data_IF_942627185538
#
_entry.id   IF_942627185538
#
_cell.length_a   1.000
_cell.length_b   1.000
_cell.length_c   1.000
_cell.angle_alpha   90.00
_cell.angle_beta   90.00
_cell.angle_gamma   90.00
#
_symmetry.space_group_name_H-M   'P 1'
#
loop_
_entity.id
_entity.type
_entity.pdbx_description
1 polymer ?
#
# COMPACT_ATOMS: atom_id res chain seq x y z
N UNK A 1 -24.61 -35.61 -20.89
CA UNK A 1 -23.56 -34.72 -20.31
C UNK A 1 -23.79 -34.65 -18.59
N UNK A 2 -24.92 -34.79 -17.77
CA UNK A 2 -24.64 -35.08 -16.62
C UNK A 2 -23.95 -36.17 -15.88
N UNK A 3 -24.55 -37.54 -16.48
CA UNK A 3 -24.15 -38.63 -15.66
C UNK A 3 -22.70 -38.89 -16.17
N UNK A 4 -22.24 -38.39 -16.96
CA UNK A 4 -20.50 -38.40 -17.56
C UNK A 4 -19.96 -37.74 -16.90
N UNK A 5 -20.21 -36.65 -16.69
CA UNK A 5 -19.98 -35.21 -15.62
C UNK A 5 -19.50 -35.85 -14.23
N UNK A 6 -20.18 -36.54 -13.51
CA UNK A 6 -20.58 -36.79 -12.08
C UNK A 6 -19.81 -38.12 -12.08
N UNK A 7 -19.81 -39.38 -13.35
CA UNK A 7 -18.63 -40.62 -13.15
C UNK A 7 -17.45 -40.21 -13.23
N UNK A 8 -17.01 -38.78 -14.09
CA UNK A 8 -15.27 -38.41 -14.49
C UNK A 8 -14.96 -37.27 -12.73
N UNK A 9 -15.87 -36.99 -12.26
CA UNK A 9 -16.24 -36.22 -11.28
C UNK A 9 -15.59 -37.57 -9.86
N UNK A 10 -16.30 -38.19 -9.91
CA UNK A 10 -16.14 -39.78 -8.99
C UNK A 10 -15.13 -40.22 -9.20
N UNK A 11 -14.56 -40.43 -10.51
CA UNK A 11 -13.37 -41.34 -10.94
C UNK A 11 -11.96 -40.39 -10.67
N UNK A 12 -11.60 -38.93 -10.41
CA UNK A 12 -11.18 -37.65 -10.21
C UNK A 12 -11.05 -37.32 -9.49
N UNK A 13 -11.74 -37.61 -8.08
CA UNK A 13 -12.11 -37.22 -6.96
C UNK A 13 -12.20 -35.74 -6.53
N UNK A 14 -13.01 -34.84 -8.09
CA UNK A 14 -13.13 -33.64 -7.83
C UNK A 14 -14.17 -33.18 -8.38
N UNK A 15 -14.45 -31.77 -7.92
CA UNK A 15 -16.50 -31.53 -7.99
C UNK A 15 -16.51 -31.03 -9.34
N UNK A 16 -17.74 -31.47 -9.99
CA UNK A 16 -18.21 -32.03 -11.39
C UNK A 16 -17.74 -29.94 -11.93
N UNK A 17 -17.86 -28.69 -10.69
CA UNK A 17 -17.75 -27.79 -11.87
C UNK A 17 -16.05 -28.05 -12.38
N UNK A 18 -15.33 -28.19 -11.55
CA UNK A 18 -14.01 -28.25 -12.11
C UNK A 18 -13.72 -28.95 -13.40
N UNK A 19 -14.48 -29.82 -13.19
CA UNK A 19 -14.18 -31.06 -13.96
C UNK A 19 -15.04 -30.50 -15.71
N UNK A 20 -16.16 -29.73 -15.22
CA UNK A 20 -16.79 -29.18 -16.20
C UNK A 20 -15.73 -28.56 -17.22
N UNK A 21 -15.27 -27.56 -16.75
CA UNK A 21 -14.12 -26.26 -16.93
C UNK A 21 -13.12 -27.13 -17.49
N UNK A 22 -12.61 -28.26 -17.41
CA UNK A 22 -11.25 -28.52 -17.52
C UNK A 22 -11.44 -29.32 -18.48
N UNK A 23 -12.58 -30.01 -18.41
CA UNK A 23 -13.21 -30.89 -19.84
C UNK A 23 -13.11 -29.44 -21.14
N UNK A 24 -13.97 -28.79 -20.52
CA UNK A 24 -14.23 -27.84 -22.01
C UNK A 24 -12.95 -27.29 -22.58
N UNK A 25 -12.01 -26.93 -21.38
CA UNK A 25 -10.81 -26.34 -22.29
C UNK A 25 -9.88 -27.39 -22.91
N UNK A 26 -10.28 -28.62 -22.24
CA UNK A 26 -9.45 -29.90 -22.62
C UNK A 26 -9.73 -29.95 -24.34
N UNK A 27 -11.02 -30.05 -24.25
CA UNK A 27 -11.73 -30.25 -25.70
C UNK A 27 -11.69 -29.14 -26.75
N UNK A 28 -11.45 -27.91 -26.45
CA UNK A 28 -11.09 -26.76 -27.07
C UNK A 28 -9.39 -26.73 -28.01
N UNK A 29 -8.71 -27.46 -26.82
CA UNK A 29 -7.03 -27.58 -27.19
C UNK A 29 -7.04 -28.72 -27.88
N UNK A 30 -7.38 -29.73 -27.73
CA UNK A 30 -7.51 -31.12 -29.11
C UNK A 30 -8.57 -31.03 -29.93
N UNK A 31 -9.24 -30.23 -29.95
CA UNK A 31 -10.24 -29.87 -31.08
C UNK A 31 -11.44 -31.22 -31.31
N UNK A 32 -10.97 -31.66 -29.82
CA UNK A 32 -12.40 -32.81 -29.89
C UNK A 32 -13.64 -32.69 -29.04
N UNK A 33 -14.42 -32.81 -28.42
CA UNK A 33 -16.07 -32.85 -28.01
C UNK A 33 -15.94 -33.17 -26.50
N UNK A 34 -16.39 -32.32 -26.05
CA UNK A 34 -16.54 -32.09 -24.10
C UNK A 34 -16.77 -33.82 -23.10
N UNK A 35 -17.81 -34.23 -24.22
CA UNK A 35 -18.58 -35.46 -23.97
C UNK A 35 -17.30 -36.82 -23.88
N UNK A 36 -15.96 -36.87 -25.38
CA UNK A 36 -15.38 -37.28 -25.51
C UNK A 36 -13.93 -37.82 -24.81
N UNK A 37 -13.63 -36.89 -23.97
CA UNK A 37 -12.84 -35.85 -22.89
C UNK A 37 -13.49 -36.65 -21.39
N UNK A 38 -14.55 -36.38 -20.97
CA UNK A 38 -15.42 -36.56 -19.54
C UNK A 38 -15.20 -38.34 -19.91
N UNK A 39 -15.69 -39.15 -21.22
CA UNK A 39 -15.61 -40.19 -21.07
C UNK A 39 -13.93 -40.76 -20.70
N UNK A 40 -13.10 -40.31 -21.05
CA UNK A 40 -11.84 -40.70 -21.06
C UNK A 40 -11.36 -40.52 -19.86
N UNK A 41 -11.96 -39.52 -19.09
CA UNK A 41 -11.87 -39.47 -17.72
C UNK A 41 -12.95 -40.30 -16.32
N UNK A 42 -13.60 -40.94 -16.80
CA UNK A 42 -14.39 -41.86 -16.85
C UNK A 42 -14.50 -43.05 -16.82
N UNK A 43 -12.86 -43.74 -17.66
CA UNK A 43 -12.72 -44.69 -17.20
C UNK A 43 -12.71 -45.57 -19.32
N UNK A 44 -13.03 -44.62 -20.12
CA UNK A 44 -12.42 -45.00 -21.70
C UNK A 44 -11.52 -44.73 -22.21
N UNK A 45 -11.10 -45.67 -23.02
CA UNK A 45 -10.02 -45.42 -23.26
C UNK A 45 -8.82 -44.22 -23.60
N UNK A 46 -8.49 -44.09 -24.33
CA UNK A 46 -7.23 -42.81 -24.18
C UNK A 46 -7.23 -42.19 -25.95
N UNK A 47 -7.47 -41.18 -25.77
CA UNK A 47 -7.38 -39.80 -26.49
C UNK A 47 -5.85 -40.23 -26.97
N UNK A 48 -5.80 -40.46 -28.23
CA UNK A 48 -4.65 -40.07 -29.30
C UNK A 48 -4.94 -39.05 -30.55
N UNK A 49 -3.73 -38.06 -29.42
CA UNK A 49 -3.81 -36.46 -30.23
C UNK A 49 -3.85 -37.02 -31.46
N UNK A 50 -4.36 -36.31 -32.70
CA UNK A 50 -3.99 -36.24 -34.02
C UNK A 50 -3.54 -34.43 -33.79
N UNK A 51 -2.51 -34.35 -34.92
CA UNK A 51 -1.30 -33.27 -35.10
C UNK A 51 -2.03 -32.08 -35.62
N UNK A 52 -2.03 -31.08 -35.56
CA UNK A 52 -2.62 -29.75 -36.39
C UNK A 52 -2.87 -29.35 -37.26
N UNK A 53 -3.53 -29.10 -37.76
CA UNK A 53 -3.53 -28.85 -39.43
C UNK A 53 -3.71 -27.45 -39.34
N UNK A 54 -3.04 -26.42 -39.55
CA UNK A 54 -3.50 -25.40 -40.43
C UNK A 54 -3.94 -24.93 -41.41
N UNK A 55 -4.51 -23.70 -42.03
CA UNK A 55 -6.20 -22.96 -41.78
C UNK A 55 -6.14 -22.74 -43.41
N UNK A 56 -7.81 -22.76 -43.04
CA UNK A 56 -8.69 -22.46 -44.79
C UNK A 56 -9.03 -21.39 -44.58
N UNK A 57 -9.06 -20.08 -45.26
CA UNK A 57 -10.18 -19.28 -45.75
C UNK A 57 -10.12 -19.71 -47.02
N UNK A 58 -11.33 -19.60 -47.80
CA UNK A 58 -11.83 -18.05 -47.89
C UNK A 58 -13.66 -17.97 -48.41
N UNK A 59 -14.39 -16.79 -48.60
CA UNK A 59 -15.21 -16.61 -49.75
C UNK A 59 -16.87 -16.76 -49.17
N UNK A 60 -17.71 -16.22 -49.41
CA UNK A 60 -18.16 -14.51 -49.96
C UNK A 60 -19.59 -14.72 -49.94
N UNK A 61 -20.46 -13.54 -49.89
CA UNK A 61 -21.00 -13.02 -49.89
C UNK A 61 -22.04 -12.81 -50.75
N UNK A 62 -23.34 -12.07 -51.59
CA UNK A 62 -24.27 -11.45 -51.23
C UNK A 62 -25.15 -12.17 -51.59
N UNK A 63 -26.31 -11.32 -51.94
CA UNK A 63 -27.79 -10.85 -51.03
C UNK A 63 -29.16 -10.86 -51.52
N UNK A 64 -30.41 -10.94 -51.12
CA UNK A 64 -31.86 -10.60 -52.11
C UNK A 64 -32.82 -9.72 -50.85
N UNK A 65 -33.24 -9.08 -51.75
CA UNK A 65 -34.10 -7.87 -51.38
C UNK A 65 -35.28 -8.21 -50.74
N UNK A 66 -35.80 -6.66 -50.37
CA UNK A 66 -37.27 -6.32 -49.31
C UNK A 66 -38.58 -6.90 -50.34
N UNK A 67 -39.65 -7.24 -49.22
CA UNK A 67 -41.40 -7.07 -49.03
C UNK A 67 -41.35 -5.95 -48.65
N UNK A 68 -42.62 -5.10 -48.87
CA UNK A 68 -43.31 -4.17 -48.81
C UNK A 68 -44.90 -4.91 -48.77
N UNK A 69 -45.69 -4.39 -47.60
CA UNK A 69 -47.09 -4.56 -47.79
C UNK A 69 -47.41 -3.20 -46.83
N UNK A 70 -48.08 -2.61 -47.33
CA UNK A 70 -49.19 -1.43 -47.14
C UNK A 70 -50.32 -1.87 -46.74
N UNK A 71 -51.15 -1.37 -45.81
CA UNK A 71 -52.43 -1.50 -45.69
C UNK A 71 -53.14 -0.11 -44.70
N UNK A 72 -53.74 0.95 -45.09
CA UNK A 72 -54.43 1.86 -44.67
C UNK A 72 -55.64 1.46 -44.78
N UNK A 73 -56.84 2.49 -44.29
CA UNK A 73 -57.28 3.27 -42.72
C UNK A 73 -58.68 3.14 -42.82
N UNK A 74 -58.65 3.32 -41.50
CA UNK A 74 -60.39 3.61 -40.90
C UNK A 74 -60.25 4.38 -39.66
N UNK A 75 -60.72 6.12 -39.60
CA UNK A 75 -61.10 7.23 -39.08
C UNK A 75 -62.30 6.78 -37.88
N UNK A 76 -62.35 7.42 -36.38
CA UNK A 76 -63.56 8.31 -36.02
C UNK A 76 -63.69 8.74 -34.86
N UNK A 77 -63.05 9.82 -34.46
CA UNK A 77 -63.68 11.11 -33.29
C UNK A 77 -62.71 10.86 -31.78
N UNK A 78 -61.95 11.33 -31.26
CA UNK A 78 -62.40 13.27 -31.00
C UNK A 78 -62.76 13.55 -29.61
N UNK A 79 -62.04 14.00 -28.85
CA UNK A 79 -61.62 14.51 -27.58
C UNK A 79 -60.65 15.06 -27.05
N UNK A 80 -60.39 16.84 -26.55
CA UNK A 80 -60.01 17.53 -26.82
C UNK A 80 -58.62 17.58 -25.46
N UNK A 81 -57.46 18.38 -25.73
CA UNK A 81 -56.46 19.05 -25.57
C UNK A 81 -55.45 19.01 -23.70
N UNK A 82 -54.18 18.84 -23.63
CA UNK A 82 -54.14 20.10 -23.51
C UNK A 82 -52.18 19.76 -24.09
N UNK A 83 -52.28 21.34 -24.88
CA UNK A 83 -50.82 21.87 -25.02
C UNK A 83 -49.79 21.12 -24.78
N UNK A 84 -49.18 20.69 -25.19
CA UNK A 84 -47.46 20.33 -25.41
C UNK A 84 -47.02 21.71 -25.36
N UNK A 85 -46.17 21.45 -24.55
CA UNK A 85 -44.13 22.14 -24.79
C UNK A 85 -43.58 22.14 -26.49
N UNK A 86 -43.02 22.65 -26.79
CA UNK A 86 -42.59 22.17 -28.08
C UNK A 86 -41.58 21.49 -27.66
N UNK A 87 -41.52 20.22 -28.40
CA UNK A 87 -40.22 19.34 -28.29
C UNK A 87 -39.67 19.68 -29.78
N UNK A 88 -38.52 20.94 -29.55
CA UNK A 88 -37.32 21.18 -30.03
C UNK A 88 -35.72 21.86 -29.54
N UNK A 89 -35.67 21.21 -28.42
CA UNK A 89 -34.63 21.41 -28.19
C UNK A 89 -33.67 19.91 -29.03
N UNK A 90 -32.65 20.37 -29.35
CA UNK A 90 -31.59 19.28 -30.08
C UNK A 90 -31.38 18.35 -28.97
N UNK A 91 -31.50 17.21 -28.20
CA UNK A 91 -31.08 16.39 -27.72
C UNK A 91 -29.15 16.45 -28.72
N UNK A 92 -28.37 16.89 -27.70
CA UNK A 92 -27.18 16.96 -27.85
C UNK A 92 -27.17 15.19 -27.26
N UNK A 93 -26.78 14.31 -28.61
CA UNK A 93 -26.28 13.50 -28.41
C UNK A 93 -24.39 13.53 -27.75
N UNK A 94 -24.72 13.00 -26.18
CA UNK A 94 -22.83 13.32 -26.14
C UNK A 94 -22.46 12.34 -27.28
N UNK A 95 -21.55 12.70 -27.98
CA UNK A 95 -20.33 12.23 -28.88
C UNK A 95 -19.82 11.07 -28.18
N UNK A 96 -20.14 9.72 -28.64
CA UNK A 96 -19.23 8.81 -28.01
C UNK A 96 -18.01 8.88 -27.59
N UNK A 97 -17.89 8.90 -26.01
CA UNK A 97 -16.56 9.09 -25.96
C UNK A 97 -15.56 8.21 -26.61
N UNK A 98 -14.34 8.23 -26.78
CA UNK A 98 -13.48 7.66 -27.68
C UNK A 98 -12.79 6.85 -26.73
N UNK A 99 -12.96 5.74 -27.27
CA UNK A 99 -12.37 4.19 -26.26
C UNK A 99 -11.16 4.57 -26.44
N UNK A 100 -9.90 4.76 -25.13
CA UNK A 100 -8.35 4.81 -24.83
C UNK A 100 -8.46 3.70 -24.66
N UNK A 101 -7.16 3.26 -25.84
CA UNK A 101 -6.45 2.41 -25.77
C UNK A 101 -5.71 2.09 -24.05
N UNK A 102 -5.62 0.94 -23.57
CA UNK A 102 -5.30 0.51 -22.62
C UNK A 102 -3.51 0.93 -22.59
N UNK A 103 -2.98 1.42 -22.08
CA UNK A 103 -1.48 1.63 -21.73
C UNK A 103 -0.98 0.67 -20.64
N UNK A 104 0.55 0.11 -21.18
CA UNK A 104 0.95 -0.92 -20.15
C UNK A 104 1.29 -0.19 -18.68
N UNK A 105 0.93 -1.23 -17.88
CA UNK A 105 1.75 -0.70 -16.20
C UNK A 105 2.74 -0.11 -15.99
N UNK A 106 3.82 -0.89 -16.83
CA UNK A 106 5.54 -0.27 -16.99
C UNK A 106 5.80 1.49 -16.87
N UNK A 107 5.01 1.66 -18.13
CA UNK A 107 4.86 2.64 -19.14
C UNK A 107 4.50 3.81 -18.02
N UNK A 108 3.36 3.60 -17.40
CA UNK A 108 2.76 4.31 -16.32
C UNK A 108 3.57 4.39 -15.18
N UNK A 109 3.63 3.69 -14.52
CA UNK A 109 4.87 3.35 -13.46
C UNK A 109 6.16 4.28 -13.64
N UNK A 110 6.94 4.17 -14.57
CA UNK A 110 8.07 4.75 -15.01
C UNK A 110 8.04 6.22 -15.23
N UNK A 111 6.88 6.24 -15.89
CA UNK A 111 6.79 8.29 -15.89
C UNK A 111 6.12 8.83 -14.66
N UNK A 112 5.44 7.98 -13.47
CA UNK A 112 5.21 8.49 -12.50
C UNK A 112 6.34 8.56 -11.60
N UNK A 113 7.34 7.49 -11.42
CA UNK A 113 8.25 7.48 -10.71
C UNK A 113 9.53 8.55 -11.26
N UNK A 114 9.47 8.62 -12.54
CA UNK A 114 10.31 10.21 -13.24
C UNK A 114 9.85 11.42 -12.35
N UNK A 115 8.19 11.73 -12.94
CA UNK A 115 7.87 12.87 -11.85
C UNK A 115 8.07 13.23 -10.44
N UNK A 116 7.90 12.16 -9.77
CA UNK A 116 8.09 11.82 -9.21
C UNK A 116 9.20 12.19 -8.09
N UNK A 117 10.36 11.28 -8.76
CA UNK A 117 11.82 11.93 -8.43
C UNK A 117 12.06 12.82 -8.87
N UNK A 118 12.00 13.88 -9.32
CA UNK A 118 11.67 15.33 -9.63
C UNK A 118 11.48 15.98 -9.07
N UNK A 119 10.05 15.81 -8.15
CA UNK A 119 9.28 16.61 -7.57
C UNK A 119 9.79 16.50 -6.30
N UNK A 120 10.07 15.49 -5.95
CA UNK A 120 10.33 14.90 -4.66
C UNK A 120 11.96 15.35 -4.64
N UNK A 121 13.03 15.37 -5.16
CA UNK A 121 14.00 16.45 -5.11
C UNK A 121 13.75 17.86 -4.89
N UNK A 122 13.09 18.20 -6.05
CA UNK A 122 12.74 19.96 -5.53
C UNK A 122 12.43 19.91 -4.54
N UNK A 123 11.57 19.16 -3.86
CA UNK A 123 10.93 19.15 -2.55
C UNK A 123 12.35 19.17 -1.24
N UNK A 124 12.98 18.57 -1.45
CA UNK A 124 14.02 18.11 -0.41
C UNK A 124 14.64 19.26 -0.70
N UNK A 125 14.90 19.74 -1.42
CA UNK A 125 15.65 21.36 -1.87
C UNK A 125 15.23 22.38 -1.13
N UNK A 126 13.91 22.86 -1.63
CA UNK A 126 13.32 23.84 -0.93
C UNK A 126 12.94 23.74 0.46
N UNK A 127 12.60 22.39 0.92
CA UNK A 127 12.42 21.78 2.26
C UNK A 127 13.63 21.72 3.49
N UNK A 128 15.24 21.60 2.69
CA UNK A 128 16.01 22.11 3.20
C UNK A 128 16.46 23.75 3.04
N UNK A 129 16.16 24.40 2.03
CA UNK A 129 15.99 25.79 2.06
C UNK A 129 15.07 26.86 3.26
N UNK A 130 13.91 25.80 3.60
CA UNK A 130 13.08 26.45 4.55
C UNK A 130 13.77 26.36 5.98
N UNK A 131 14.00 24.80 6.35
CA UNK A 131 14.98 24.63 7.68
C UNK A 131 16.25 25.36 7.52
N UNK A 132 16.70 25.67 6.51
CA UNK A 132 18.17 26.50 6.74
C UNK A 132 17.42 27.99 7.41
N UNK A 133 16.83 28.79 6.57
CA UNK A 133 16.05 29.84 7.61
C UNK A 133 15.80 29.79 8.51
N UNK A 134 15.57 28.66 9.63
CA UNK A 134 14.86 27.94 10.83
C UNK A 134 16.57 27.89 11.62
N UNK A 135 17.49 27.10 10.97
CA UNK A 135 18.71 26.59 11.41
C UNK A 135 19.92 27.89 11.75
N UNK A 136 19.83 28.81 10.74
CA UNK A 136 20.76 29.83 10.52
C UNK A 136 21.48 30.40 11.97
N UNK A 137 20.91 30.40 12.88
CA UNK A 137 21.13 30.87 14.21
C UNK A 137 21.72 29.81 15.47
N UNK A 138 21.94 28.98 14.48
CA UNK A 138 22.24 27.69 15.48
C UNK A 138 23.47 27.09 14.39
N UNK A 139 23.84 27.69 13.53
CA UNK A 139 25.03 27.42 12.80
C UNK A 139 26.07 28.03 12.96
N UNK A 140 27.14 26.74 12.99
CA UNK A 140 28.65 26.63 13.54
C UNK A 140 29.70 26.24 12.57
N UNK A 141 30.91 26.91 12.39
CA UNK A 141 31.92 26.18 11.62
C UNK A 141 32.78 25.46 12.15
N UNK A 142 32.93 24.34 12.20
CA UNK A 142 33.96 23.24 12.36
C UNK A 142 34.93 23.43 11.53
N UNK A 143 36.24 23.38 12.03
CA UNK A 143 37.82 23.42 11.56
C UNK A 143 37.75 22.25 10.89
N UNK A 144 37.53 20.98 11.36
CA UNK A 144 37.33 19.58 10.03
C UNK A 144 36.20 19.57 9.77
N UNK A 145 35.24 19.79 9.60
CA UNK A 145 34.29 19.24 9.08
C UNK A 145 33.21 20.51 8.50
N UNK A 146 34.06 21.63 8.49
CA UNK A 146 33.08 22.67 7.63
C UNK A 146 32.31 23.20 8.49
N UNK A 147 30.98 23.76 7.57
CA UNK A 147 29.84 24.48 8.21
C UNK A 147 28.89 23.34 8.61
N UNK A 148 28.48 23.65 10.35
CA UNK A 148 27.44 22.28 10.96
C UNK A 148 26.28 23.47 11.27
N UNK A 149 25.20 22.63 11.49
CA UNK A 149 24.33 23.18 12.36
C UNK A 149 23.72 22.24 13.71
N UNK A 150 23.90 23.01 14.68
CA UNK A 150 23.41 22.24 16.34
C UNK A 150 21.53 22.47 16.03
N UNK A 151 20.97 21.27 16.18
CA UNK A 151 19.63 21.05 16.29
C UNK A 151 19.07 20.47 17.45
N UNK A 152 18.17 20.12 17.51
CA UNK A 152 17.14 19.27 19.02
C UNK A 152 16.97 18.19 18.22
N UNK A 153 17.50 17.15 18.72
CA UNK A 153 16.94 16.06 17.92
C UNK A 153 15.47 15.81 17.64
N UNK A 154 14.41 16.14 18.42
CA UNK A 154 13.48 15.32 18.62
C UNK A 154 12.38 17.02 17.58
N UNK A 155 12.99 17.73 17.75
CA UNK A 155 12.62 18.87 16.86
C UNK A 155 12.74 18.52 15.26
N UNK A 156 13.94 18.11 15.07
CA UNK A 156 14.18 17.45 13.78
C UNK A 156 13.19 16.55 12.92
N UNK A 157 13.33 15.37 14.00
CA UNK A 157 12.45 13.99 13.54
C UNK A 157 10.84 14.75 13.35
N UNK A 158 10.36 14.88 14.24
CA UNK A 158 8.85 15.66 14.22
C UNK A 158 8.50 16.57 12.98
N UNK A 159 9.13 17.84 12.70
CA UNK A 159 9.60 18.46 11.64
C UNK A 159 9.56 17.91 10.45
N UNK A 160 10.43 16.72 10.48
CA UNK A 160 10.60 16.54 9.03
C UNK A 160 9.61 15.36 8.76
N UNK A 161 8.88 14.28 9.88
CA UNK A 161 7.97 13.56 10.33
C UNK A 161 6.13 14.12 9.29
N UNK A 162 6.34 15.54 9.60
CA UNK A 162 5.20 16.99 9.71
C UNK A 162 5.47 17.16 8.11
N UNK A 163 6.21 17.40 7.69
CA UNK A 163 6.88 18.35 6.67
C UNK A 163 6.64 17.22 5.46
N UNK A 164 6.87 15.58 5.61
CA UNK A 164 7.11 14.48 4.90
C UNK A 164 5.95 14.05 4.71
N UNK A 165 4.51 14.21 5.12
CA UNK A 165 3.72 14.33 5.54
C UNK A 165 3.02 14.82 4.02
N UNK A 166 2.78 16.39 3.79
CA UNK A 166 2.19 17.04 3.35
C UNK A 166 3.14 16.72 1.39
N UNK A 167 4.47 16.58 1.80
CA UNK A 167 5.36 16.81 0.57
C UNK A 167 4.59 15.10 -0.15
N UNK A 168 4.56 13.67 0.35
CA UNK A 168 3.91 12.63 0.25
C UNK A 168 2.72 12.99 -0.44
N UNK A 169 1.71 14.07 0.14
CA UNK A 169 0.28 14.69 -0.55
C UNK A 169 0.28 14.72 -2.03
N UNK A 170 1.73 15.90 -1.72
CA UNK A 170 1.80 16.63 -2.88
C UNK A 170 2.54 15.74 -4.05
N UNK A 171 3.47 15.22 -3.48
CA UNK A 171 4.30 13.94 -5.02
C UNK A 171 3.09 13.46 -5.31
N UNK A 172 2.34 12.86 -4.77
CA UNK A 172 1.21 11.82 -5.39
C UNK A 172 0.06 12.69 -6.49
N UNK A 173 -0.33 13.85 -6.10
CA UNK A 173 -1.29 14.52 -6.42
C UNK A 173 -0.36 15.31 -8.12
N UNK A 174 0.56 15.64 -8.15
CA UNK A 174 1.42 16.16 -8.82
C UNK A 174 1.86 15.11 -10.24
N UNK A 175 2.29 13.95 -9.47
CA UNK A 175 2.75 12.85 -10.76
C UNK A 175 1.22 12.03 -11.17
N UNK A 176 0.26 11.71 -10.70
CA UNK A 176 -0.39 11.02 -10.95
C UNK A 176 -1.22 12.29 -11.81
N UNK A 177 -1.17 13.79 -12.06
CA UNK A 177 -1.65 15.04 -12.47
C UNK A 177 -0.49 14.58 -13.93
N UNK A 178 0.56 14.97 -13.56
CA UNK A 178 1.40 14.42 -15.00
C UNK A 178 1.45 13.24 -15.63
N UNK A 179 0.90 11.79 -15.02
CA UNK A 179 1.15 10.53 -15.92
C UNK A 179 -0.38 10.81 -16.74
N UNK A 180 -1.55 11.47 -16.47
CA UNK A 180 -2.76 11.82 -17.13
C UNK A 180 -2.81 12.64 -17.98
N UNK A 181 -1.23 13.97 -18.06
CA UNK A 181 -1.15 14.90 -18.80
C UNK A 181 -0.49 14.10 -19.62
N UNK A 182 0.71 13.41 -19.78
CA UNK A 182 1.28 12.73 -20.56
C UNK A 182 0.72 11.51 -21.50
N UNK A 183 -0.52 11.01 -21.12
CA UNK A 183 -1.15 10.13 -21.58
C UNK A 183 -2.69 10.41 -21.14
N UNK A 184 -3.91 10.59 -21.92
CA UNK A 184 -5.10 10.69 -20.83
C UNK A 184 -5.80 9.07 -20.40
N UNK A 185 -4.98 7.96 -21.70
CA UNK A 185 -5.77 6.70 -21.32
C UNK A 185 -4.93 6.35 -19.45
N UNK A 186 -4.11 7.16 -19.21
CA UNK A 186 -3.62 6.30 -18.02
C UNK A 186 -4.03 6.87 -16.89
N UNK A 187 -5.24 8.28 -16.76
CA UNK A 187 -5.80 8.80 -15.85
C UNK A 187 -6.85 7.63 -14.96
N UNK A 188 -6.31 7.98 -13.69
CA UNK A 188 -6.89 7.02 -13.03
C UNK A 188 -8.55 7.13 -12.35
N UNK A 189 -9.41 6.18 -12.06
CA UNK A 189 -10.60 6.24 -11.99
C UNK A 189 -11.07 6.72 -10.46
N UNK A 190 -9.78 6.81 -9.69
CA UNK A 190 -10.05 6.18 -8.26
C UNK A 190 -10.18 8.03 -7.77
N UNK A 191 -10.82 8.47 -6.71
CA UNK A 191 -10.78 9.89 -6.59
C UNK A 191 -9.46 10.57 -6.34
N UNK A 192 -8.92 12.20 -6.78
CA UNK A 192 -8.24 12.84 -6.26
C UNK A 192 -7.42 12.77 -5.29
N UNK A 193 -8.28 12.48 -4.20
CA UNK A 193 -8.33 12.97 -2.91
C UNK A 193 -8.04 11.79 -2.40
N UNK A 194 -8.33 10.50 -2.65
CA UNK A 194 -7.73 9.28 -2.21
C UNK A 194 -5.91 8.99 -2.60
N UNK A 195 -5.87 9.33 -3.60
CA UNK A 195 -4.34 9.78 -4.35
C UNK A 195 -3.95 10.62 -3.13
N UNK A 196 -3.92 11.47 -3.35
CA UNK A 196 -3.26 12.35 -1.94
C UNK A 196 -3.14 11.54 -0.66
N UNK A 197 -4.07 11.14 -0.01
CA UNK A 197 -4.24 10.36 1.06
C UNK A 197 -3.49 9.13 1.27
N UNK A 198 -3.16 8.40 -0.03
CA UNK A 198 -2.27 7.28 -0.24
C UNK A 198 -0.56 8.03 -0.27
N UNK A 199 -0.48 8.93 -0.84
CA UNK A 199 0.26 9.92 -0.52
C UNK A 199 1.39 10.32 0.45
N UNK A 200 0.07 11.02 1.24
CA UNK A 200 0.23 11.42 2.67
C UNK A 200 0.73 10.33 3.60
N UNK A 201 0.04 9.15 3.67
CA UNK A 201 0.49 7.83 4.36
C UNK A 201 1.65 7.34 4.18
N UNK A 202 2.01 7.32 2.60
CA UNK A 202 3.41 6.78 2.21
C UNK A 202 4.39 8.35 3.19
N UNK A 203 3.89 9.29 3.03
CA UNK A 203 5.10 10.55 3.42
C UNK A 203 5.18 10.68 4.85
N UNK A 204 4.16 10.27 5.76
CA UNK A 204 4.21 9.76 7.37
C UNK A 204 5.58 8.81 7.43
N UNK A 205 5.57 7.83 6.76
CA UNK A 205 6.40 6.53 6.96
C UNK A 205 7.89 6.87 6.23
N UNK A 206 8.16 7.89 5.13
CA UNK A 206 8.83 7.95 4.59
C UNK A 206 9.75 8.93 5.20
N UNK A 207 8.84 9.80 6.34
CA UNK A 207 9.30 11.09 6.94
C UNK A 207 9.98 10.26 7.74
N UNK A 208 9.99 8.94 8.36
CA UNK A 208 10.24 8.97 10.11
C UNK A 208 11.49 7.78 9.34
N UNK A 209 10.95 7.25 8.76
CA UNK A 209 12.59 6.72 8.26
C UNK A 209 14.09 7.85 7.61
N UNK A 210 13.24 8.54 6.45
CA UNK A 210 14.07 9.93 6.21
C UNK A 210 14.69 10.63 7.86
N UNK A 211 14.30 11.03 8.65
CA UNK A 211 14.34 11.80 10.04
C UNK A 211 15.20 10.55 10.47
N UNK A 212 15.33 9.31 10.78
CA UNK A 212 16.48 8.32 11.76
C UNK A 212 17.45 8.44 10.72
N UNK A 213 17.28 8.31 9.25
CA UNK A 213 18.56 7.91 8.20
C UNK A 213 19.18 9.35 8.37
N UNK A 214 18.42 10.44 8.65
CA UNK A 214 19.36 11.82 8.69
C UNK A 214 20.06 12.22 9.97
N UNK A 215 19.53 11.85 10.55
CA UNK A 215 20.27 12.05 11.92
C UNK A 215 21.25 11.03 12.47
N UNK A 216 21.03 9.69 12.05
CA UNK A 216 21.95 8.27 11.85
C UNK A 216 22.93 8.60 11.41
N UNK A 217 23.04 8.81 10.00
CA UNK A 217 23.76 8.94 9.10
C UNK A 217 24.91 10.32 9.05
N UNK A 218 24.36 11.11 9.34
CA UNK A 218 25.10 12.07 9.63
C UNK A 218 24.69 13.00 10.56
N UNK A 219 24.09 12.80 11.57
CA UNK A 219 24.45 13.29 12.77
C UNK A 219 25.49 13.16 13.78
N UNK A 220 25.88 13.66 14.25
CA UNK A 220 27.41 14.18 15.67
C UNK A 220 26.33 13.90 17.08
N UNK A 221 25.95 13.29 17.57
CA UNK A 221 24.90 13.79 19.02
C UNK A 221 25.66 14.48 19.75
N UNK A 222 25.15 15.00 20.37
CA UNK A 222 25.76 15.92 21.63
C UNK A 222 25.00 15.39 22.78
N UNK A 223 25.36 15.10 24.00
CA UNK A 223 24.67 14.34 25.14
C UNK A 223 23.90 15.13 25.80
N UNK A 224 22.53 14.93 25.94
CA UNK A 224 21.32 15.51 27.04
C UNK A 224 21.62 15.42 28.47
N UNK A 225 21.87 16.92 29.13
CA UNK A 225 21.93 17.25 30.32
C UNK A 225 20.98 17.40 30.62
N UNK A 226 20.87 16.94 32.33
CA UNK A 226 19.38 17.17 33.26
C UNK A 226 18.71 18.70 32.84
N UNK A 227 19.62 20.01 32.05
CA UNK A 227 19.10 21.07 31.55
C UNK A 227 18.87 21.43 30.72
N UNK A 228 19.58 20.68 29.57
CA UNK A 228 19.39 20.67 28.45
C UNK A 228 18.85 19.58 27.00
N UNK A 229 18.24 19.51 26.28
CA UNK A 229 17.58 18.41 25.54
C UNK A 229 18.39 18.06 24.61
N UNK A 230 18.46 16.47 24.31
CA UNK A 230 19.52 15.81 23.48
C UNK A 230 19.31 16.54 21.70
N UNK A 231 20.37 17.61 21.66
CA UNK A 231 21.08 18.12 20.51
C UNK A 231 21.77 17.51 19.27
N UNK A 232 21.88 17.39 18.39
CA UNK A 232 22.49 16.67 17.13
C UNK A 232 23.33 17.74 16.38
N UNK A 233 24.64 17.47 15.70
CA UNK A 233 24.75 18.48 15.09
C UNK A 233 24.81 17.43 13.20
N UNK A 234 24.84 18.49 12.49
CA UNK A 234 24.27 18.59 10.61
C UNK A 234 25.39 18.83 10.16
N UNK A 235 26.06 18.59 9.17
CA UNK A 235 26.87 18.92 8.01
C UNK A 235 25.92 19.70 6.97
N UNK A 236 26.30 20.90 7.22
CA UNK A 236 25.24 21.44 5.94
C UNK A 236 24.82 21.11 4.59
N UNK A 237 26.53 20.77 4.18
CA UNK A 237 26.26 20.05 2.52
C UNK A 237 25.58 18.80 2.85
N UNK A 238 26.11 17.99 3.78
CA UNK A 238 25.70 16.23 3.86
C UNK A 238 24.06 16.64 3.88
N UNK A 239 23.71 17.02 4.92
CA UNK A 239 22.14 17.01 4.92
C UNK A 239 21.16 17.64 3.81
N UNK A 240 21.91 18.43 3.19
CA UNK A 240 21.14 19.16 1.83
C UNK A 240 21.12 18.55 0.56
N UNK A 241 22.49 17.26 0.23
CA UNK A 241 22.77 16.40 -0.55
C UNK A 241 21.71 14.86 -0.29
N UNK A 242 21.73 14.80 0.82
CA UNK A 242 21.26 13.72 1.33
C UNK A 242 19.54 14.23 1.65
N UNK A 243 18.69 15.56 1.91
CA UNK A 243 17.61 15.79 1.37
C UNK A 243 17.06 15.88 0.27
N UNK A 244 17.91 16.39 -0.84
CA UNK A 244 17.40 16.08 -2.19
C UNK A 244 17.67 14.46 -2.66
N UNK A 245 18.32 13.69 -2.54
CA UNK A 245 18.31 12.48 -2.92
C UNK A 245 17.70 11.63 -2.29
N UNK A 246 17.11 11.55 -1.06
CA UNK A 246 16.11 11.09 -0.22
C UNK A 246 15.02 11.87 -0.43
N UNK A 247 14.55 12.58 -0.77
CA UNK A 247 13.61 13.20 -1.25
C UNK A 247 13.45 12.72 -2.65
N UNK A 248 14.21 12.61 -3.55
CA UNK A 248 13.97 12.04 -5.14
C UNK A 248 13.69 10.58 -5.13
N UNK A 249 14.22 9.43 -4.14
CA UNK A 249 13.94 8.48 -3.91
C UNK A 249 12.11 8.11 -2.80
N UNK A 250 12.72 9.20 -2.05
CA UNK A 250 10.96 9.00 -1.47
C UNK A 250 10.08 9.67 -2.17
N UNK A 251 10.62 10.53 -3.31
CA UNK A 251 9.02 10.72 -4.28
C UNK A 251 8.95 9.70 -5.50
N UNK A 252 10.04 9.08 -5.93
CA UNK A 252 10.00 8.10 -6.43
C UNK A 252 8.44 6.90 -6.04
N UNK A 253 9.20 5.99 -4.83
CA UNK A 253 8.60 5.52 -3.78
C UNK A 253 6.94 6.16 -3.99
N UNK A 254 6.51 7.35 -3.34
CA UNK A 254 5.14 7.69 -3.06
C UNK A 254 4.59 8.06 -4.29
N UNK A 255 5.12 8.18 -5.83
CA UNK A 255 4.79 8.13 -7.05
C UNK A 255 3.89 6.91 -7.43
N UNK A 256 4.55 5.82 -7.28
CA UNK A 256 4.58 4.65 -7.79
C UNK A 256 3.66 4.11 -7.08
N UNK A 257 3.38 3.91 -6.18
CA UNK A 257 2.11 3.56 -5.12
C UNK A 257 0.64 3.78 -5.72
N UNK A 258 0.41 4.70 -5.95
CA UNK A 258 -0.65 5.33 -7.02
C UNK A 258 -1.66 4.85 -7.93
N UNK A 259 -0.05 4.41 -8.83
CA UNK A 259 -0.21 3.92 -9.85
C UNK A 259 -0.30 2.54 -10.02
N UNK A 260 0.35 1.56 -9.24
CA UNK A 260 0.17 0.32 -9.29
C UNK A 260 -0.73 0.16 -7.91
N UNK A 261 -1.90 0.56 -7.63
CA UNK A 261 -2.98 0.36 -6.90
C UNK A 261 -4.03 1.24 -7.55
N UNK A 262 -4.12 2.07 -8.59
CA UNK A 262 -5.03 2.48 -9.13
C UNK A 262 -4.94 1.88 -10.34
N UNK A 263 -6.87 1.82 -11.10
CA UNK A 263 -7.37 1.35 -12.21
C UNK A 263 -7.30 2.50 -13.39
N UNK A 264 -6.90 2.68 -14.13
CA UNK A 264 -6.74 3.47 -15.23
C UNK A 264 -8.18 3.81 -16.22
N UNK A 265 -8.40 5.31 -16.47
CA UNK A 265 -10.10 5.10 -17.07
C UNK A 265 -10.29 3.82 -18.17
N UNK A 266 -8.71 3.92 -18.99
CA UNK A 266 -8.72 3.27 -20.42
C UNK A 266 -9.18 1.69 -19.87
N UNK A 267 -9.24 1.18 -19.17
CA UNK A 267 -9.73 -0.29 -19.13
C UNK A 267 -11.29 -0.50 -18.87
N UNK A 268 -11.95 0.90 -19.03
CA UNK A 268 -13.61 0.66 -18.46
C UNK A 268 -14.40 0.28 -19.69
N UNK A 269 -13.90 -0.33 -20.91
CA UNK A 269 -14.55 -0.96 -21.71
C UNK A 269 -14.33 -2.40 -22.21
N UNK A 270 -13.44 -3.13 -20.40
CA UNK A 270 -12.55 -4.44 -20.94
C UNK A 270 -13.75 -5.03 -19.85
N UNK A 271 -13.77 -6.68 -19.96
CA UNK A 271 -14.73 -7.20 -18.81
C UNK A 271 -14.36 -6.79 -17.86
N UNK A 272 -15.46 -6.26 -17.02
CA UNK A 272 -14.96 -5.81 -15.33
C UNK A 272 -14.77 -6.68 -14.75
N UNK A 273 -15.56 -8.12 -14.73
CA UNK A 273 -15.01 -8.97 -14.01
C UNK A 273 -13.74 -9.78 -13.62
N UNK A 274 -13.32 -9.93 -14.74
CA UNK A 274 -11.83 -10.18 -15.49
C UNK A 274 -10.76 -8.93 -14.46
N UNK A 275 -11.04 -7.69 -14.94
CA UNK A 275 -10.06 -6.91 -14.30
C UNK A 275 -10.44 -6.35 -12.40
N UNK A 276 -11.73 -6.86 -11.98
CA UNK A 276 -11.92 -7.40 -10.61
C UNK A 276 -10.86 -8.41 -9.89
N UNK A 277 -11.14 -9.63 -10.76
CA UNK A 277 -10.39 -10.73 -10.26
C UNK A 277 -9.21 -10.48 -10.08
N UNK A 278 -8.11 -9.91 -11.17
CA UNK A 278 -6.65 -9.83 -11.43
C UNK A 278 -5.99 -8.88 -10.52
N UNK A 279 -7.14 -7.84 -9.97
CA UNK A 279 -7.00 -6.44 -9.35
C UNK A 279 -7.18 -7.81 -7.12
N UNK A 280 -7.82 -8.27 -7.59
CA UNK A 280 -8.26 -8.93 -5.88
C UNK A 280 -6.72 -9.93 -6.02
N UNK A 281 -6.67 -10.34 -7.03
CA UNK A 281 -4.99 -11.30 -6.67
C UNK A 281 -4.02 -10.28 -6.48
N UNK A 282 -3.75 -8.85 -7.03
CA UNK A 282 -2.59 -8.01 -7.31
C UNK A 282 -2.88 -7.48 -5.91
N UNK A 283 -3.76 -7.19 -5.54
CA UNK A 283 -4.13 -6.53 -4.31
C UNK A 283 -3.66 -7.09 -3.15
N UNK A 284 -4.05 -8.60 -2.81
CA UNK A 284 -3.43 -9.39 -2.21
C UNK A 284 -2.32 -9.75 -2.29
N UNK A 285 -1.60 -10.25 -3.47
CA UNK A 285 -0.13 -9.94 -3.41
C UNK A 285 0.81 -8.94 -3.17
N UNK A 286 0.16 -7.89 -3.24
CA UNK A 286 1.25 -6.15 -2.99
C UNK A 286 0.56 -5.86 -1.22
N UNK A 287 -0.88 -5.82 -1.54
CA UNK A 287 -0.99 -5.27 -0.03
C UNK A 287 -0.70 -5.98 1.48
N UNK A 288 -0.45 -7.19 1.15
CA UNK A 288 -0.02 -8.03 2.18
C UNK A 288 1.66 -7.77 2.44
N UNK A 289 2.36 -7.83 1.81
CA UNK A 289 3.46 -7.46 2.16
C UNK A 289 3.48 -5.72 2.81
N UNK A 290 3.07 -4.89 2.01
CA UNK A 290 2.80 -3.56 2.24
C UNK A 290 2.35 -3.38 3.40
N UNK A 291 1.03 -3.91 4.24
CA UNK A 291 0.59 -3.73 5.26
C UNK A 291 1.59 -4.41 6.47
N UNK A 292 2.54 -5.92 6.15
CA UNK A 292 3.27 -5.92 6.95
C UNK A 292 4.63 -4.94 6.96
N UNK A 293 4.74 -4.06 6.19
CA UNK A 293 6.07 -3.49 6.46
C UNK A 293 5.60 -2.30 7.08
N UNK A 294 3.93 -1.38 6.78
CA UNK A 294 3.59 -0.83 7.64
C UNK A 294 3.18 -0.94 9.04
N UNK A 295 2.88 -2.57 9.39
CA UNK A 295 2.65 -2.75 10.68
C UNK A 295 4.16 -2.53 11.74
N UNK A 296 4.99 -3.38 10.67
CA UNK A 296 6.61 -3.37 11.21
C UNK A 296 7.02 -1.87 11.73
N UNK A 297 6.63 -0.82 10.75
CA UNK A 297 7.33 0.65 10.56
C UNK A 297 6.36 1.55 11.84
N UNK A 298 5.17 1.42 11.52
CA UNK A 298 4.34 2.29 12.24
C UNK A 298 3.95 1.32 13.92
N UNK A 299 4.26 0.26 14.11
CA UNK A 299 3.81 -0.27 15.71
C UNK A 299 5.55 -1.10 16.09
N UNK A 300 5.93 -2.03 15.61
CA UNK A 300 7.19 -2.94 15.73
C UNK A 300 8.06 -1.97 16.04
N UNK A 301 8.80 -1.32 15.12
CA UNK A 301 9.71 -0.45 15.39
C UNK A 301 9.71 0.74 16.41
N UNK A 302 8.52 1.82 16.28
CA UNK A 302 8.12 2.39 17.90
C UNK A 302 8.23 1.55 18.90
N UNK A 303 8.23 0.71 18.90
CA UNK A 303 7.56 -0.37 20.28
C UNK A 303 9.05 -0.80 20.55
N UNK A 304 9.75 -1.41 20.02
CA UNK A 304 10.91 -1.98 20.10
C UNK A 304 12.15 -0.85 20.31
N UNK A 305 11.99 0.31 19.54
CA UNK A 305 12.83 1.38 20.08
C UNK A 305 12.46 1.51 21.83
N UNK A 306 11.03 2.25 22.14
CA UNK A 306 10.83 1.87 23.34
C UNK A 306 11.14 1.53 24.55
N UNK A 307 11.13 -0.04 24.08
CA UNK A 307 11.54 -0.91 25.08
C UNK A 307 13.16 -0.93 25.41
N UNK A 308 14.01 -1.12 24.37
CA UNK A 308 15.51 -0.41 23.99
C UNK A 308 16.18 0.19 25.32
N UNK A 309 14.91 1.59 25.18
CA UNK A 309 15.09 2.99 26.22
C UNK A 309 14.88 2.45 27.36
N UNK A 310 13.96 1.84 27.44
CA UNK A 310 13.07 1.33 28.70
C UNK A 310 14.30 0.27 29.28
N UNK A 311 14.77 -0.72 28.98
CA UNK A 311 16.28 -1.43 29.21
C UNK A 311 17.07 -0.71 30.28
N UNK A 312 17.60 0.49 30.17
CA UNK A 312 17.93 1.47 30.82
C UNK A 312 17.24 1.30 32.29
N UNK A 313 15.78 0.93 32.59
CA UNK A 313 14.92 0.72 33.51
C UNK A 313 15.30 -0.57 34.15
N UNK A 314 15.14 -1.56 33.61
CA UNK A 314 15.12 -2.65 33.70
C UNK A 314 16.09 -3.86 33.14
N UNK A 315 16.73 -4.36 33.69
CA UNK A 315 17.98 -4.79 32.70
C UNK A 315 17.72 -6.48 32.25
N UNK A 316 16.13 -6.93 32.67
CA UNK A 316 15.55 -7.86 32.25
C UNK A 316 14.35 -7.97 31.36
N UNK A 317 13.86 -6.56 31.35
CA UNK A 317 12.80 -6.24 30.54
C UNK A 317 12.69 -6.36 29.47
N UNK A 318 13.71 -6.06 28.39
CA UNK A 318 14.07 -5.60 27.00
C UNK A 318 14.09 -7.32 26.15
N UNK A 319 15.32 -8.24 26.81
CA UNK A 319 14.84 -9.39 26.39
C UNK A 319 13.62 -10.53 26.84
N UNK A 320 13.01 -9.81 27.63
CA UNK A 320 11.74 -10.52 28.04
C UNK A 320 11.08 -10.39 26.69
N UNK A 321 10.66 -8.96 26.58
CA UNK A 321 9.45 -8.60 25.71
C UNK A 321 10.10 -8.88 24.23
N UNK A 322 11.18 -8.95 24.08
CA UNK A 322 11.85 -9.40 22.72
C UNK A 322 12.13 -11.06 22.98
N UNK A 323 11.44 -11.89 23.31
CA UNK A 323 10.98 -13.55 23.47
C UNK A 323 9.62 -13.48 23.73
N UNK A 324 8.95 -12.34 24.15
CA UNK A 324 7.44 -12.73 24.38
C UNK A 324 6.77 -11.82 22.89
N UNK A 325 7.89 -10.70 22.08
CA UNK A 325 7.40 -10.80 21.01
C UNK A 325 7.61 -11.97 19.74
N UNK A 326 8.56 -12.16 19.83
CA UNK A 326 9.22 -13.40 18.67
C UNK A 326 8.27 -14.15 19.11
N UNK A 327 7.70 -15.29 20.28
CA UNK A 327 7.37 -16.09 20.58
C UNK A 327 5.92 -16.10 20.23
N UNK A 328 5.29 -14.75 20.08
CA UNK A 328 3.66 -14.11 19.66
C UNK A 328 3.89 -14.57 18.21
N UNK A 329 4.84 -13.33 17.07
CA UNK A 329 5.01 -13.83 16.02
C UNK A 329 5.20 -15.20 15.44
N UNK A 330 5.95 -16.39 15.98
CA UNK A 330 5.96 -17.68 15.80
C UNK A 330 4.71 -18.33 16.21
N UNK A 331 3.69 -17.89 17.42
CA UNK A 331 2.75 -18.69 17.31
C UNK A 331 1.69 -18.04 16.56
N UNK A 332 1.84 -16.54 15.67
CA UNK A 332 1.07 -16.03 14.72
C UNK A 332 0.92 -17.27 13.60
N UNK A 333 2.52 -17.03 13.21
CA UNK A 333 2.83 -17.58 11.67
C UNK A 333 2.65 -18.82 11.62
N UNK A 334 2.98 -20.05 13.00
CA UNK A 334 2.16 -21.33 13.10
C UNK A 334 0.67 -21.70 12.53
N UNK A 335 -0.03 -20.88 13.49
CA UNK A 335 -1.47 -20.70 13.54
C UNK A 335 -2.33 -20.47 12.47
N UNK A 336 -1.44 -19.13 11.62
CA UNK A 336 -1.46 -18.64 10.05
C UNK A 336 -1.20 -19.82 9.27
N UNK A 337 -0.45 -20.57 9.46
CA UNK A 337 0.34 -21.71 8.32
C UNK A 337 -0.70 -22.87 8.44
N UNK A 338 -1.76 -22.97 9.85
CA UNK A 338 -1.92 -24.53 9.77
C UNK A 338 -3.71 -24.23 9.57
N UNK A 339 -4.07 -23.02 9.11
CA UNK A 339 -5.33 -22.78 8.72
C UNK A 339 -5.29 -22.14 7.13
N UNK A 340 -4.66 -23.01 5.94
CA UNK A 340 -4.49 -22.08 4.47
C UNK A 340 -5.37 -21.53 4.18
N UNK A 341 -6.84 -22.07 4.41
CA UNK A 341 -8.35 -21.63 3.66
C UNK A 341 -9.08 -20.52 4.91
N UNK A 342 -8.57 -20.81 6.09
CA UNK A 342 -9.92 -18.98 6.57
C UNK A 342 -9.15 -18.32 6.01
N UNK A 343 -9.90 -17.57 5.48
CA UNK A 343 -10.04 -15.90 5.26
C UNK A 343 -10.20 -14.85 6.31
N UNK A 344 -8.84 -14.72 6.68
CA UNK A 344 -8.53 -13.60 7.68
C UNK A 344 -9.45 -12.68 7.28
N UNK A 345 -10.30 -12.02 7.80
CA UNK A 345 -11.50 -11.16 7.87
C UNK A 345 -10.26 -9.87 8.10
N UNK A 346 -10.39 -8.69 7.86
CA UNK A 346 -10.14 -7.15 7.48
C UNK A 346 -10.16 -6.46 9.21
N UNK A 347 -11.51 -7.11 9.35
CA UNK A 347 -11.92 -7.19 10.75
C UNK A 347 -11.18 -7.76 11.86
N UNK A 348 -10.86 -9.29 11.74
CA UNK A 348 -10.36 -9.66 12.52
C UNK A 348 -8.73 -9.73 12.73
N UNK A 349 -8.28 -9.06 11.70
CA UNK A 349 -6.87 -8.06 11.17
C UNK A 349 -6.93 -7.03 12.96
N UNK A 350 -7.49 -6.68 12.41
CA UNK A 350 -8.02 -5.23 13.06
C UNK A 350 -7.51 -5.25 14.33
N UNK A 351 -9.17 -6.06 15.12
CA UNK A 351 -9.03 -6.53 16.35
C UNK A 351 -7.67 -7.13 16.99
N UNK A 352 -7.10 -7.88 16.08
CA UNK A 352 -5.71 -8.54 16.37
C UNK A 352 -4.64 -7.58 16.76
N UNK A 353 -4.80 -6.53 15.84
CA UNK A 353 -3.61 -5.03 15.68
C UNK A 353 -4.19 -4.82 17.19
N UNK A 354 -5.19 -4.15 17.24
CA UNK A 354 -5.56 -3.63 18.49
C UNK A 354 -5.19 -4.18 19.61
N UNK A 355 -5.67 -5.53 19.83
CA UNK A 355 -5.34 -6.38 20.79
C UNK A 355 -4.17 -6.58 21.86
N UNK A 356 -2.93 -6.63 20.44
CA UNK A 356 -1.78 -6.29 20.42
C UNK A 356 -1.78 -4.69 20.81
N UNK A 357 -1.80 -4.24 20.35
CA UNK A 357 -1.15 -2.75 20.80
C UNK A 357 -1.63 -2.36 22.25
N UNK A 358 -2.90 -2.80 22.54
CA UNK A 358 -3.45 -2.66 23.77
C UNK A 358 -2.65 -3.72 25.13
N UNK A 359 -2.30 -4.37 24.92
CA UNK A 359 -1.33 -5.59 25.58
C UNK A 359 -0.03 -4.71 25.66
N UNK A 360 0.50 -4.16 24.66
CA UNK A 360 1.88 -3.48 24.46
C UNK A 360 1.92 -2.15 25.38
N UNK A 361 0.89 -1.60 25.58
CA UNK A 361 0.25 -0.54 26.34
C UNK A 361 0.18 -0.13 27.79
N UNK A 362 -0.25 -1.74 28.14
CA UNK A 362 -0.10 -2.01 29.45
C UNK A 362 1.12 -2.33 29.82
N UNK A 363 1.91 -3.31 28.80
CA UNK A 363 3.37 -3.69 29.02
C UNK A 363 3.95 -2.30 29.52
N UNK A 364 3.92 -1.42 28.74
CA UNK A 364 4.18 0.09 28.61
C UNK A 364 3.89 0.98 29.69
N UNK A 365 2.68 0.73 29.87
CA UNK A 365 2.70 1.54 31.69
C UNK A 365 2.80 0.97 33.04
N UNK A 366 3.16 -0.34 32.96
CA UNK A 366 3.62 -1.16 33.78
C UNK A 366 5.38 -0.94 33.75
N UNK A 367 6.25 -0.81 32.74
CA UNK A 367 7.53 -0.42 33.15
C UNK A 367 7.69 0.49 33.73
N UNK A 368 6.60 1.92 33.00
CA UNK A 368 7.17 3.27 33.64
C UNK A 368 6.42 3.54 35.18
N UNK A 369 5.32 2.73 35.69
CA UNK A 369 4.99 2.50 36.82
C UNK A 369 5.70 2.29 38.07
N UNK A 370 6.10 0.55 37.38
CA UNK A 370 7.50 0.11 38.17
C UNK A 370 8.70 0.83 39.04
N UNK A 371 9.35 1.65 37.53
CA UNK A 371 9.96 2.42 37.78
C UNK A 371 10.29 3.72 38.45
N UNK A 372 8.57 3.87 39.24
CA UNK A 372 8.64 5.09 40.06
C UNK A 372 8.71 5.13 41.27
N UNK A 373 8.00 3.62 41.86
CA UNK A 373 8.06 3.64 43.20
C UNK A 373 8.78 2.50 43.91
N UNK A 374 9.80 3.37 44.01
CA UNK A 374 11.05 2.93 44.64
C UNK A 374 11.61 4.63 45.94
N UNK A 375 10.72 4.76 46.52
CA UNK A 375 11.27 5.84 47.79
C UNK A 375 10.32 5.48 48.86
N UNK A 376 10.60 5.89 50.08
CA UNK A 376 10.39 5.78 51.41
C UNK A 376 9.70 4.35 51.53
N UNK A 377 10.78 3.19 52.14
CA UNK A 377 10.36 2.47 53.65
C UNK A 377 12.20 2.33 54.06
N UNK A 378 12.02 3.10 55.38
CA UNK A 378 13.56 2.90 56.19
C UNK A 378 13.30 3.74 57.54
N UNK A 379 12.90 2.83 58.36
CA UNK A 379 13.04 2.98 59.67
C UNK A 379 12.88 4.06 60.40
N UNK A 380 12.26 4.24 61.34
CA UNK A 380 12.12 5.51 62.74
C UNK A 380 13.25 4.60 63.65
N UNK A 381 14.20 6.14 63.65
CA UNK A 381 14.68 6.45 65.15
C UNK A 381 15.14 5.49 66.10
N UNK A 382 16.58 5.30 66.30
CA UNK A 382 16.83 4.77 67.58
C UNK A 382 18.89 5.27 67.62
N UNK A 383 18.84 5.92 69.07
CA UNK A 383 19.96 6.56 69.36
C UNK A 383 21.30 6.53 69.02
N UNK A 384 21.77 7.50 69.77
CA UNK A 384 22.70 8.40 69.49
C UNK A 384 24.06 7.46 69.33
N UNK A 385 25.61 7.62 69.20
CA UNK A 385 26.61 7.47 69.87
C UNK A 385 27.99 8.11 69.26
N UNK A 386 28.51 9.36 69.79
CA UNK A 386 29.83 9.76 69.07
C UNK A 386 30.55 9.00 69.76
N UNK A 387 31.58 8.53 68.44
CA UNK A 387 33.44 8.51 69.17
C UNK A 387 34.20 8.66 68.27
N UNK A 388 34.85 9.94 68.23
CA UNK A 388 36.06 10.25 67.91
C UNK A 388 37.33 9.19 67.85
N UNK A 389 38.07 9.73 66.56
CA UNK A 389 39.72 9.12 66.80
C UNK A 389 40.11 7.96 65.54
N UNK A 390 40.66 7.92 64.86
CA UNK A 390 41.92 9.16 64.62
C UNK A 390 43.10 8.53 63.02
N UNK A 391 43.64 8.94 62.72
CA UNK A 391 44.55 8.81 61.90
C UNK A 391 44.94 8.42 60.62
N UNK A 392 45.04 8.78 59.60
CA UNK A 392 46.74 9.71 59.22
C UNK A 392 46.53 10.88 58.16
#
# INVERSE_FOLDING_TARGET
>A
MSDLLEAAAAALNTPPELVRRSAAARAEATGTSVDEVLSAWAGGAPITAAAPAAPETPQEEPPVEPVTVATAPVAVMEAPTPESPPTGAPQWEPEPAEALEPVPLGSRVRTAVRVGTWTGAALGFFGFLAAAGLWAPTAIISPEDGPMVVVETRTILTGLTLVSVLFGAIVASFSRAAAAWANPATQLSNSKSSTAWWGAATGLILGLIGGAVLVGALGTPIEATEEAAATTQLPVLGTLVLMIVGGGLAGALTAALPQILGTPVALGGEDPGEVASMKQRLKGAVSIPVAGLMLLLLLVLPFAYALIRSAELSPIGAPIVAILTAAGILGFATLAGSRPQMKISLGELMVAVLAIGTVLLIILAALFYAGGGGEDEGSEGGAETVVVVAQL
#
